data_IF_521425067320
#
_entry.id   IF_521425067320
#
_cell.length_a   1.000
_cell.length_b   1.000
_cell.length_c   1.000
_cell.angle_alpha   90.00
_cell.angle_beta   90.00
_cell.angle_gamma   90.00
#
_symmetry.space_group_name_H-M   'P 1'
#
loop_
_entity.id
_entity.type
_entity.pdbx_description
1 polymer ?
#
# COMPACT_ATOMS: atom_id res chain seq x y z
N UNK A 1 -25.60 -22.58 16.69
CA UNK A 1 -24.98 -22.11 17.10
C UNK A 1 -23.25 -22.99 17.02
N UNK A 2 -22.74 -22.46 15.95
CA UNK A 2 -21.97 -22.97 14.83
C UNK A 2 -20.78 -21.81 14.82
N UNK A 3 -19.54 -22.53 15.15
CA UNK A 3 -18.42 -21.16 15.06
C UNK A 3 -18.45 -20.52 14.49
N UNK A 4 -17.85 -19.11 14.35
CA UNK A 4 -17.31 -17.85 13.94
C UNK A 4 -16.38 -17.57 13.94
N UNK A 5 -14.82 -18.30 14.16
CA UNK A 5 -13.70 -17.67 14.70
C UNK A 5 -12.81 -17.79 13.74
N UNK A 6 -12.94 -18.07 12.42
CA UNK A 6 -11.83 -18.72 11.20
C UNK A 6 -11.46 -17.30 10.33
N UNK A 7 -12.22 -15.98 10.21
CA UNK A 7 -11.73 -15.29 9.62
C UNK A 7 -11.02 -14.16 9.57
N UNK A 8 -10.19 -14.52 10.24
CA UNK A 8 -8.95 -13.65 11.29
C UNK A 8 -7.65 -14.07 10.41
N UNK A 9 -7.31 -15.14 10.08
CA UNK A 9 -6.12 -15.96 9.96
C UNK A 9 -5.13 -16.21 8.67
N UNK A 10 -6.17 -15.56 7.49
CA UNK A 10 -5.76 -16.35 5.67
C UNK A 10 -4.61 -14.75 5.65
N UNK A 11 -3.81 -13.92 6.07
CA UNK A 11 -2.90 -13.04 6.01
C UNK A 11 -1.93 -13.56 5.59
N UNK A 12 -1.26 -15.03 5.99
CA UNK A 12 0.11 -15.85 5.98
C UNK A 12 0.64 -15.36 4.39
N UNK A 13 -0.52 -14.98 3.47
CA UNK A 13 0.75 -15.52 2.26
C UNK A 13 1.01 -14.48 1.50
N UNK A 14 1.47 -13.11 2.30
CA UNK A 14 2.14 -12.10 2.19
C UNK A 14 3.32 -11.39 3.12
N UNK A 15 2.59 -11.70 4.41
CA UNK A 15 3.12 -11.58 5.72
C UNK A 15 3.83 -12.64 6.21
N UNK A 16 5.54 -12.67 5.54
CA UNK A 16 6.67 -13.76 6.85
C UNK A 16 6.28 -13.35 7.94
N UNK A 17 6.17 -14.39 9.02
CA UNK A 17 6.57 -14.51 10.25
C UNK A 17 6.26 -13.04 10.91
N UNK A 18 5.03 -12.51 11.66
CA UNK A 18 4.90 -11.56 11.74
C UNK A 18 5.46 -10.66 13.25
N UNK A 19 5.98 -11.58 14.26
CA UNK A 19 6.78 -11.13 14.38
C UNK A 19 8.05 -10.51 14.47
N UNK A 20 8.93 -11.32 13.57
CA UNK A 20 10.19 -11.22 13.10
C UNK A 20 10.12 -9.63 12.30
N UNK A 21 8.86 -9.59 11.10
CA UNK A 21 8.91 -8.56 10.36
C UNK A 21 8.19 -7.36 11.07
N UNK A 22 7.91 -7.42 12.34
CA UNK A 22 7.54 -6.14 13.53
C UNK A 22 8.81 -5.38 13.77
N UNK A 23 9.73 -6.30 14.33
CA UNK A 23 10.73 -5.83 14.80
C UNK A 23 11.96 -4.98 14.20
N UNK A 24 11.61 -5.74 12.93
CA UNK A 24 12.58 -5.18 11.72
C UNK A 24 11.59 -3.49 10.80
N UNK A 25 10.74 -3.78 10.48
CA UNK A 25 10.13 -2.66 10.64
C UNK A 25 10.10 -1.38 11.43
N UNK A 26 9.89 -1.77 12.99
CA UNK A 26 10.05 -1.04 13.70
C UNK A 26 11.66 -0.27 13.90
N UNK A 27 12.37 -0.87 13.82
CA UNK A 27 13.93 -0.62 14.09
C UNK A 27 14.25 0.50 12.82
N UNK A 28 13.82 -0.24 11.71
CA UNK A 28 14.28 0.86 10.55
C UNK A 28 13.23 2.17 10.53
N UNK A 29 12.45 1.91 10.83
CA UNK A 29 11.20 3.87 11.00
C UNK A 29 12.12 4.04 12.41
N UNK A 30 12.36 3.92 13.52
CA UNK A 30 13.24 4.71 14.62
C UNK A 30 14.75 4.96 13.98
N UNK A 31 15.36 4.31 12.99
CA UNK A 31 16.39 4.84 12.29
C UNK A 31 16.29 6.22 11.57
N UNK A 32 15.28 5.79 10.81
CA UNK A 32 14.54 6.36 9.24
C UNK A 32 14.04 7.98 10.28
N UNK A 33 13.36 8.35 11.65
CA UNK A 33 12.85 9.19 12.30
C UNK A 33 13.70 9.68 13.52
N UNK A 34 14.89 8.60 13.74
CA UNK A 34 16.21 9.63 14.43
C UNK A 34 17.46 9.24 14.29
N UNK A 35 17.64 8.95 13.24
CA UNK A 35 19.15 9.22 12.92
C UNK A 35 19.70 10.64 13.30
N UNK A 36 21.19 10.59 13.49
CA UNK A 36 21.72 9.32 13.10
C UNK A 36 21.81 8.50 15.03
N UNK A 37 21.66 7.04 14.66
CA UNK A 37 21.12 6.56 15.89
C UNK A 37 21.78 4.88 16.24
N UNK A 38 22.30 4.74 17.81
CA UNK A 38 22.67 3.30 17.33
C UNK A 38 22.29 2.29 18.18
N UNK A 39 23.00 1.00 17.79
CA UNK A 39 21.95 -0.29 18.13
C UNK A 39 22.08 -0.29 19.60
N UNK A 40 22.67 0.46 20.70
CA UNK A 40 21.95 0.46 22.16
C UNK A 40 21.06 1.59 22.45
N UNK A 41 21.11 2.38 21.34
CA UNK A 41 19.85 3.44 21.85
C UNK A 41 18.56 2.60 21.74
N UNK A 42 18.65 2.04 19.91
CA UNK A 42 17.88 1.24 19.34
C UNK A 42 16.94 0.11 20.51
N UNK A 43 17.83 -0.62 21.01
CA UNK A 43 17.72 -0.92 22.45
C UNK A 43 16.63 -0.66 23.50
N UNK A 44 16.96 0.13 23.50
CA UNK A 44 16.59 1.37 24.83
C UNK A 44 15.54 1.62 24.58
N UNK A 45 15.05 2.30 23.23
CA UNK A 45 13.61 3.04 22.60
C UNK A 45 12.66 1.88 22.83
N UNK A 46 12.88 0.83 22.24
CA UNK A 46 11.81 -0.13 21.87
C UNK A 46 12.25 -1.35 22.37
N UNK A 47 12.70 -1.60 23.43
CA UNK A 47 12.64 -2.75 24.45
C UNK A 47 13.35 -4.14 23.94
N UNK A 48 13.86 -4.08 22.89
CA UNK A 48 14.24 -5.13 22.35
C UNK A 48 15.33 -5.64 22.53
N UNK A 49 15.97 -6.56 22.92
CA UNK A 49 17.20 -7.06 23.42
C UNK A 49 18.69 -6.49 22.53
N UNK A 50 19.27 -6.50 22.61
CA UNK A 50 20.73 -6.04 21.95
C UNK A 50 21.07 -6.96 20.97
N UNK A 51 20.72 -8.33 21.17
CA UNK A 51 20.86 -9.22 20.31
C UNK A 51 19.81 -9.46 18.88
N UNK A 52 19.05 -9.18 19.37
CA UNK A 52 17.50 -8.89 18.21
C UNK A 52 18.06 -7.71 17.40
N UNK A 53 18.12 -6.52 18.12
CA UNK A 53 18.45 -5.44 17.12
C UNK A 53 19.80 -5.32 16.46
N UNK A 54 21.04 -6.47 16.79
CA UNK A 54 21.89 -6.72 15.73
C UNK A 54 21.52 -7.23 14.75
N UNK A 55 20.73 -8.31 14.84
CA UNK A 55 20.50 -9.32 13.93
C UNK A 55 19.63 -8.90 12.76
N UNK A 56 18.76 -7.60 13.24
CA UNK A 56 17.71 -6.83 12.23
C UNK A 56 18.25 -5.79 11.72
N UNK A 57 19.01 -4.80 12.80
CA UNK A 57 20.29 -4.09 12.09
C UNK A 57 21.38 -4.74 11.18
N UNK A 58 21.97 -6.01 11.28
CA UNK A 58 22.38 -6.83 9.83
C UNK A 58 21.29 -7.22 8.81
N UNK A 59 20.44 -7.54 8.86
CA UNK A 59 19.40 -7.66 7.82
C UNK A 59 19.60 -6.82 6.86
N UNK A 60 19.32 -5.21 7.85
CA UNK A 60 18.63 -3.96 7.14
C UNK A 60 20.39 -3.52 6.35
N UNK A 61 21.22 -3.67 6.51
CA UNK A 61 22.83 -3.16 6.38
C UNK A 61 22.76 -4.79 4.71
N UNK A 62 22.62 -5.54 5.13
CA UNK A 62 22.96 -6.52 4.10
C UNK A 62 22.02 -5.77 2.60
N UNK A 63 20.85 -5.47 3.27
CA UNK A 63 19.51 -4.94 2.44
C UNK A 63 20.12 -3.48 1.67
N UNK A 64 21.12 -2.76 2.03
CA UNK A 64 21.63 -1.66 1.95
C UNK A 64 20.24 -0.57 2.27
N UNK A 65 19.62 -1.04 3.17
CA UNK A 65 18.78 0.15 3.54
C UNK A 65 18.95 1.19 4.54
N UNK A 66 20.34 0.91 5.35
CA UNK A 66 21.15 1.85 6.07
C UNK A 66 22.13 1.10 6.03
N UNK A 67 23.08 2.78 6.38
CA UNK A 67 24.41 2.32 6.38
C UNK A 67 25.05 2.97 7.95
N UNK A 68 26.38 2.40 8.06
CA UNK A 68 26.98 2.26 8.97
C UNK A 68 28.45 3.61 9.06
N UNK A 69 28.20 4.59 9.86
CA UNK A 69 29.30 5.56 10.04
C UNK A 69 30.13 5.65 10.91
N UNK A 70 31.01 5.23 10.94
CA UNK A 70 32.01 5.75 12.20
C UNK A 70 31.84 7.34 12.40
N UNK A 71 31.72 7.43 14.44
CA UNK A 71 31.63 8.86 14.89
C UNK A 71 32.81 9.41 14.48
N UNK A 72 33.02 10.77 14.49
CA UNK A 72 34.48 11.82 13.94
C UNK A 72 34.34 12.25 15.12
N UNK A 73 36.08 11.93 16.59
CA UNK A 73 36.25 12.93 17.58
C UNK A 73 37.14 12.62 17.59
N UNK A 74 38.23 13.17 17.96
CA UNK A 74 39.41 12.71 18.94
C UNK A 74 39.81 11.97 20.08
N UNK A 75 39.24 11.22 20.33
CA UNK A 75 39.09 10.04 21.20
C UNK A 75 39.57 8.74 22.02
N UNK A 76 40.27 8.10 22.44
CA UNK A 76 40.49 6.57 22.52
C UNK A 76 39.34 5.57 23.31
N UNK A 77 39.07 4.91 22.18
CA UNK A 77 37.98 4.03 22.40
C UNK A 77 37.23 3.24 21.62
N UNK A 78 37.19 2.12 21.49
CA UNK A 78 36.07 1.39 20.36
C UNK A 78 34.62 1.52 20.59
N UNK A 79 34.40 2.60 19.35
CA UNK A 79 32.95 3.45 19.33
C UNK A 79 31.69 2.79 18.74
N UNK A 80 30.80 2.79 19.23
CA UNK A 80 29.57 2.65 18.57
C UNK A 80 29.28 2.96 17.44
N UNK A 81 29.18 2.28 16.19
CA UNK A 81 29.10 3.24 14.59
C UNK A 81 27.31 3.43 15.36
N UNK A 82 27.28 4.55 14.27
CA UNK A 82 25.71 5.52 14.04
C UNK A 82 25.34 5.06 13.06
N UNK A 83 23.97 4.61 13.05
CA UNK A 83 23.12 4.02 11.94
C UNK A 83 22.48 5.32 10.98
N UNK A 84 22.26 5.16 9.85
CA UNK A 84 21.66 6.50 9.27
C UNK A 84 20.61 5.71 8.01
N UNK A 85 19.59 6.20 7.33
CA UNK A 85 19.02 5.09 6.29
C UNK A 85 20.28 5.58 4.67
N UNK A 86 20.07 4.87 4.30
CA UNK A 86 20.64 5.06 2.54
C UNK A 86 19.82 5.55 1.97
N UNK A 87 20.14 7.00 2.25
CA UNK A 87 19.61 7.77 0.69
C UNK A 87 19.39 7.56 -0.60
N UNK A 88 20.64 7.06 -1.09
CA UNK A 88 20.90 6.40 -2.74
C UNK A 88 19.46 5.27 -2.92
N UNK A 89 19.11 4.84 -2.23
CA UNK A 89 17.42 4.09 -2.29
C UNK A 89 16.79 4.44 -2.49
N UNK A 90 15.18 4.32 -3.09
CA UNK A 90 13.86 4.58 -3.57
C UNK A 90 13.38 3.61 -3.91
N UNK A 91 11.88 3.89 -3.88
CA UNK A 91 10.65 2.80 -4.24
C UNK A 91 10.17 3.38 -5.40
N UNK A 92 9.31 2.58 -5.90
CA UNK A 92 8.52 2.81 -7.24
C UNK A 92 6.98 2.12 -6.47
N UNK A 93 5.85 2.99 -7.06
CA UNK A 93 4.86 2.97 -6.89
C UNK A 93 3.78 3.19 -8.02
N UNK A 94 3.79 1.69 -8.90
CA UNK A 94 2.50 1.75 -9.74
C UNK A 94 1.43 1.61 -9.30
N UNK A 95 0.43 3.00 -9.61
CA UNK A 95 -1.35 2.98 -9.47
C UNK A 95 -2.15 2.65 -10.57
N UNK A 96 -2.75 1.77 -10.39
CA UNK A 96 -3.57 1.41 -11.82
C UNK A 96 -4.77 1.66 -11.52
N UNK A 97 -5.52 2.81 -11.68
CA UNK A 97 -6.92 2.91 -11.48
C UNK A 97 -7.71 3.01 -12.86
N UNK A 98 -8.71 2.92 -13.04
CA UNK A 98 -9.93 2.64 -14.13
C UNK A 98 -9.23 3.16 -15.22
N UNK A 99 -9.09 4.27 -15.50
CA UNK A 99 -8.47 4.95 -17.16
C UNK A 99 -7.45 6.10 -16.79
N UNK A 100 -7.21 6.03 -14.83
CA UNK A 100 -5.48 6.93 -14.81
C UNK A 100 -4.14 5.80 -14.50
N UNK A 101 -2.88 6.17 -15.00
CA UNK A 101 -2.33 4.92 -14.54
C UNK A 101 -0.93 5.93 -14.24
N UNK A 102 -0.19 5.71 -13.09
CA UNK A 102 0.54 6.62 -12.70
C UNK A 102 1.99 5.61 -12.17
N UNK A 103 3.04 6.65 -12.42
CA UNK A 103 4.36 5.74 -11.80
C UNK A 103 4.84 6.99 -10.67
N UNK A 104 4.86 6.65 -9.66
CA UNK A 104 5.22 7.79 -8.44
C UNK A 104 6.98 6.57 -7.67
N UNK A 105 8.13 7.75 -7.75
CA UNK A 105 9.21 7.42 -7.08
C UNK A 105 9.37 8.30 -5.56
N UNK A 106 9.41 7.12 -4.77
CA UNK A 106 9.54 7.63 -3.13
C UNK A 106 10.86 7.39 -2.87
N UNK A 107 11.54 8.37 -2.29
CA UNK A 107 12.92 7.89 -1.68
C UNK A 107 12.66 7.02 -0.25
N UNK A 108 13.73 7.00 0.44
CA UNK A 108 14.20 5.71 1.67
C UNK A 108 13.22 6.37 2.72
N UNK A 109 12.84 7.73 2.51
CA UNK A 109 11.91 8.89 3.65
C UNK A 109 10.59 8.55 3.49
N UNK A 110 9.99 7.98 2.48
CA UNK A 110 8.77 7.98 1.86
C UNK A 110 7.89 9.91 1.57
N UNK A 111 8.83 10.13 0.94
CA UNK A 111 8.39 11.54 0.02
C UNK A 111 9.06 11.74 -1.47
N UNK A 112 7.86 11.64 -1.96
CA UNK A 112 7.38 11.79 -3.81
C UNK A 112 8.92 12.52 -3.61
N UNK A 113 9.59 11.67 -4.79
CA UNK A 113 10.90 12.40 -5.16
C UNK A 113 10.11 12.60 -6.90
N UNK A 114 9.61 11.75 -7.68
CA UNK A 114 9.19 11.83 -8.88
C UNK A 114 7.88 11.38 -9.27
N UNK A 115 7.30 11.99 -10.50
CA UNK A 115 5.62 11.21 -10.80
C UNK A 115 6.02 11.01 -12.08
N UNK A 116 4.85 10.04 -12.90
CA UNK A 116 4.87 10.23 -14.55
C UNK A 116 3.54 9.56 -14.54
N UNK A 117 2.44 10.14 -15.59
CA UNK A 117 1.19 10.06 -14.99
C UNK A 117 0.84 9.94 -16.66
N UNK A 118 0.77 8.32 -17.29
CA UNK A 118 0.02 8.26 -18.45
C UNK A 118 -0.93 8.92 -18.74
N UNK A 119 -1.44 9.14 -19.62
CA UNK A 119 -2.29 9.64 -20.83
C UNK A 119 -3.09 8.62 -21.36
N UNK A 120 -3.91 8.00 -20.45
CA UNK A 120 -5.10 7.26 -21.24
C UNK A 120 -5.60 7.95 -22.65
N UNK A 121 -5.38 6.36 -23.85
CA UNK A 121 -6.04 6.51 -24.83
C UNK A 121 -7.19 6.21 -25.39
N UNK A 122 -8.51 6.86 -25.48
CA UNK A 122 -9.73 6.31 -25.47
C UNK A 122 -10.05 5.39 -26.54
N UNK A 123 -8.86 5.58 -27.57
CA UNK A 123 -9.40 4.94 -29.02
C UNK A 123 -8.38 3.50 -29.17
N UNK A 124 -7.73 3.36 -27.79
CA UNK A 124 -6.88 1.95 -27.45
C UNK A 124 -7.47 1.00 -26.91
N UNK A 125 -7.36 -0.19 -26.43
CA UNK A 125 -7.94 -1.40 -25.91
C UNK A 125 -7.02 -1.14 -24.63
N UNK A 126 -7.86 -1.61 -22.99
CA UNK A 126 -7.08 -1.28 -21.87
C UNK A 126 -5.91 -1.93 -22.08
N UNK A 127 -5.14 -3.36 -22.69
CA UNK A 127 -3.84 -3.67 -23.15
C UNK A 127 -3.08 -3.41 -23.85
N UNK A 128 -2.98 -2.46 -24.72
CA UNK A 128 -2.58 -1.29 -25.32
C UNK A 128 -1.58 -0.19 -24.34
N UNK A 129 -2.41 0.22 -23.83
CA UNK A 129 -2.89 1.64 -22.80
C UNK A 129 -1.84 0.79 -21.81
N UNK A 130 -2.04 -0.30 -20.94
CA UNK A 130 -0.93 -0.84 -20.04
C UNK A 130 0.07 -1.21 -20.35
N UNK A 131 0.57 -1.77 -22.08
CA UNK A 131 1.70 -1.53 -22.40
C UNK A 131 2.23 -1.15 -22.71
N UNK A 132 1.81 0.18 -23.10
CA UNK A 132 2.48 1.68 -23.31
C UNK A 132 3.28 2.06 -21.95
N UNK A 133 2.20 2.07 -21.06
CA UNK A 133 2.98 2.54 -19.60
C UNK A 133 3.38 1.85 -18.78
N UNK A 134 3.83 0.24 -19.19
CA UNK A 134 4.54 0.03 -18.68
C UNK A 134 6.26 0.10 -19.09
N UNK A 135 6.07 0.26 -20.57
CA UNK A 135 7.21 0.73 -21.18
C UNK A 135 7.63 1.85 -20.80
N UNK A 136 6.80 2.74 -20.87
CA UNK A 136 7.37 4.15 -20.17
C UNK A 136 8.06 3.82 -18.89
N UNK A 137 7.25 3.28 -18.34
CA UNK A 137 7.85 3.06 -16.46
C UNK A 137 9.09 2.50 -16.60
N UNK A 138 9.09 1.27 -17.34
CA UNK A 138 11.44 1.13 -17.97
C UNK A 138 11.77 2.17 -17.88
N UNK A 139 11.48 2.78 -19.11
CA UNK A 139 12.63 4.03 -19.12
C UNK A 139 12.78 4.95 -17.93
N UNK A 140 11.47 5.25 -17.56
CA UNK A 140 11.35 6.54 -16.71
C UNK A 140 12.29 6.10 -15.57
N UNK A 141 11.83 4.95 -15.10
CA UNK A 141 13.03 4.05 -13.81
C UNK A 141 14.28 4.21 -14.23
N UNK A 142 15.25 4.08 -15.64
CA UNK A 142 16.15 3.55 -16.13
C UNK A 142 16.80 5.00 -15.95
N UNK A 143 15.97 5.80 -16.29
CA UNK A 143 17.09 7.38 -16.48
C UNK A 143 16.78 8.19 -15.07
N UNK A 144 15.84 7.57 -14.14
CA UNK A 144 15.49 7.76 -12.75
C UNK A 144 17.47 7.32 -12.07
N UNK A 145 17.79 6.14 -12.23
CA UNK A 145 18.15 4.88 -12.00
C UNK A 145 19.79 5.26 -11.89
N UNK A 146 20.15 6.59 -12.56
CA UNK A 146 21.42 7.26 -12.22
C UNK A 146 21.81 7.63 -10.95
N UNK A 147 20.82 8.41 -10.68
CA UNK A 147 20.93 9.07 -9.48
C UNK A 147 20.44 8.35 -8.03
N UNK A 148 18.94 7.46 -8.22
CA UNK A 148 18.71 6.78 -7.14
C UNK A 148 18.45 5.32 -7.74
N UNK A 149 18.96 4.27 -6.68
CA UNK A 149 18.58 2.39 -6.94
C UNK A 149 17.26 2.79 -6.44
N UNK A 150 16.09 1.65 -7.27
CA UNK A 150 14.71 1.87 -7.58
C UNK A 150 15.20 -0.16 -6.58
N UNK A 151 14.82 0.03 -5.93
CA UNK A 151 14.66 -1.89 -4.84
C UNK A 151 13.70 -2.36 -5.18
N UNK A 152 12.47 -2.12 -5.49
CA UNK A 152 11.23 -2.68 -5.56
C UNK A 152 10.02 -1.69 -6.04
N UNK A 153 8.83 -2.17 -6.39
CA UNK A 153 8.17 -2.05 -7.04
C UNK A 153 6.76 -2.46 -5.85
N UNK A 154 5.86 -1.25 -5.91
CA UNK A 154 4.53 -1.54 -5.04
C UNK A 154 3.30 -1.14 -5.98
N UNK A 155 2.19 -2.17 -5.80
CA UNK A 155 1.36 -1.78 -6.54
C UNK A 155 -0.14 -1.37 -6.16
N UNK A 156 -0.74 -0.65 -6.42
CA UNK A 156 -2.46 0.01 -6.45
C UNK A 156 -3.22 -0.32 -7.68
N UNK A 157 -3.95 -1.52 -7.56
CA UNK A 157 -5.04 -1.59 -8.32
C UNK A 157 -5.92 -1.97 -8.01
N UNK A 158 -7.00 -1.67 -8.94
CA UNK A 158 -9.20 -1.00 -8.45
C UNK A 158 -9.45 -2.75 -8.70
N UNK A 159 -9.34 -2.90 -7.32
CA UNK A 159 -10.24 -4.46 -6.86
C UNK A 159 -9.17 -5.64 -6.12
N UNK A 160 -9.64 -6.55 -5.88
CA UNK A 160 -9.09 -7.81 -5.28
C UNK A 160 -7.88 -8.09 -6.01
N UNK A 161 -7.03 -8.43 -5.28
CA UNK A 161 -5.80 -9.43 -6.24
C UNK A 161 -5.65 -10.66 -5.67
N UNK A 162 -6.00 -11.66 -6.98
CA UNK A 162 -5.89 -12.67 -6.49
C UNK A 162 -4.51 -13.59 -6.99
N UNK A 163 -3.80 -13.88 -5.84
CA UNK A 163 -2.36 -14.56 -6.14
C UNK A 163 -2.09 -15.56 -6.83
N UNK A 164 -2.72 -16.09 -6.80
CA UNK A 164 -3.00 -18.19 -7.12
C UNK A 164 -2.73 -17.73 -9.03
N UNK A 165 -3.64 -17.06 -9.22
CA UNK A 165 -3.96 -16.90 -10.84
C UNK A 165 -2.94 -15.70 -11.35
N UNK A 166 -2.60 -14.60 -10.70
CA UNK A 166 -1.66 -13.46 -10.97
C UNK A 166 -2.90 -12.24 -11.70
N UNK A 167 -4.04 -12.51 -11.00
CA UNK A 167 -5.35 -11.39 -11.48
C UNK A 167 -5.88 -10.45 -10.42
N UNK A 168 -6.75 -9.72 -11.35
CA UNK A 168 -7.43 -8.26 -10.18
C UNK A 168 -8.78 -8.63 -10.27
N UNK A 169 -9.60 -8.89 -9.37
CA UNK A 169 -11.26 -9.50 -9.92
C UNK A 169 -11.25 -8.11 -10.01
N UNK A 170 -12.08 -7.55 -10.91
CA UNK A 170 -13.30 -6.80 -11.32
C UNK A 170 -13.54 -6.41 -12.13
N UNK A 171 -15.28 -6.31 -12.18
CA UNK A 171 -16.44 -6.32 -12.71
C UNK A 171 -16.44 -5.35 -14.01
N UNK A 172 -16.17 -4.09 -13.50
CA UNK A 172 -15.99 -2.76 -14.24
C UNK A 172 -14.87 -2.86 -15.44
N UNK A 173 -13.66 -3.64 -14.83
CA UNK A 173 -12.44 -4.19 -16.15
C UNK A 173 -12.38 -5.15 -15.99
N UNK A 174 -13.25 -5.53 -16.90
CA UNK A 174 -12.82 -7.53 -17.29
C UNK A 174 -11.48 -8.12 -17.61
N UNK A 175 -10.80 -6.99 -18.58
CA UNK A 175 -9.51 -6.71 -18.61
C UNK A 175 -8.50 -7.26 -18.07
N UNK A 176 -8.69 -6.86 -16.37
CA UNK A 176 -8.21 -7.31 -15.40
C UNK A 176 -7.91 -8.66 -15.02
N UNK A 177 -9.31 -9.49 -15.17
CA UNK A 177 -9.09 -10.72 -14.78
C UNK A 177 -8.12 -11.44 -15.75
N UNK A 178 -8.04 -11.27 -16.60
CA UNK A 178 -7.23 -12.04 -17.71
C UNK A 178 -6.11 -11.84 -17.86
N UNK A 179 -5.12 -10.30 -16.92
CA UNK A 179 -3.75 -9.87 -17.13
C UNK A 179 -2.63 -10.64 -15.61
N UNK A 180 -2.30 -11.44 -16.02
CA UNK A 180 -0.98 -11.56 -14.92
C UNK A 180 -0.06 -10.69 -14.74
N UNK A 181 -0.58 -9.87 -13.78
CA UNK A 181 -0.30 -8.33 -13.57
C UNK A 181 0.77 -8.41 -12.91
N UNK A 182 1.27 -9.24 -11.77
CA UNK A 182 3.06 -8.98 -11.53
C UNK A 182 3.66 -9.56 -12.33
N UNK A 183 3.43 -10.66 -13.41
CA UNK A 183 4.26 -11.39 -14.64
C UNK A 183 4.70 -10.19 -15.55
N UNK A 184 3.55 -9.52 -15.70
CA UNK A 184 3.36 -8.60 -16.52
C UNK A 184 4.45 -7.17 -16.39
N UNK A 185 4.20 -6.67 -14.91
CA UNK A 185 5.06 -5.47 -14.77
C UNK A 185 6.72 -6.22 -14.61
N UNK A 186 6.86 -7.25 -13.80
CA UNK A 186 7.90 -7.68 -13.47
C UNK A 186 8.76 -8.07 -14.76
N UNK A 187 8.48 -8.54 -15.75
CA UNK A 187 8.93 -8.55 -17.33
C UNK A 187 9.04 -7.31 -17.84
N UNK A 188 8.47 -6.22 -18.02
CA UNK A 188 8.31 -5.09 -19.11
C UNK A 188 9.03 -4.33 -18.09
N UNK A 189 8.96 -4.03 -16.42
CA UNK A 189 9.89 -2.86 -16.18
C UNK A 189 11.23 -3.18 -15.44
N UNK A 190 11.33 -4.64 -15.15
CA UNK A 190 12.58 -5.38 -15.29
C UNK A 190 13.06 -5.31 -13.89
N UNK A 191 11.93 -4.74 -12.39
CA UNK A 191 11.96 -4.70 -11.21
C UNK A 191 10.92 -5.74 -10.66
N UNK A 192 11.37 -6.26 -9.37
CA UNK A 192 10.28 -6.79 -8.31
C UNK A 192 9.23 -5.91 -8.21
N UNK A 193 8.29 -6.70 -8.26
CA UNK A 193 7.14 -6.90 -7.42
C UNK A 193 7.21 -7.04 -6.25
N UNK A 194 7.19 -6.12 -4.91
CA UNK A 194 7.53 -6.74 -3.43
C UNK A 194 5.80 -6.62 -2.86
N UNK A 195 4.79 -6.03 -3.43
CA UNK A 195 3.41 -5.50 -2.67
C UNK A 195 2.61 -5.45 -3.64
N UNK A 196 1.16 -5.48 -3.51
CA UNK A 196 0.01 -5.37 -4.14
C UNK A 196 -0.68 -5.32 -3.97
N UNK A 197 -1.90 -4.44 -3.53
CA UNK A 197 -2.75 -4.57 -2.56
C UNK A 197 -4.13 -3.40 -3.82
N UNK A 198 -5.14 -3.84 -3.40
CA UNK A 198 -6.42 -2.74 -3.46
C UNK A 198 -6.32 -1.31 -3.14
N UNK A 199 -6.44 -0.42 -4.14
CA UNK A 199 -6.35 1.19 -4.21
C UNK A 199 -7.17 1.07 -2.68
N UNK A 200 -8.71 0.74 -2.66
CA UNK A 200 -8.71 1.68 -1.34
C UNK A 200 -8.55 0.93 -0.22
N UNK A 201 -8.36 -0.39 0.04
CA UNK A 201 -7.26 -0.45 1.39
C UNK A 201 -6.48 0.58 1.43
N UNK A 202 -5.54 0.75 0.42
CA UNK A 202 -4.20 1.84 0.66
C UNK A 202 -4.50 3.07 1.04
N UNK A 203 -5.56 3.33 0.28
CA UNK A 203 -6.03 4.92 0.71
C UNK A 203 -6.70 4.28 2.06
N UNK A 204 -7.43 3.70 2.93
CA UNK A 204 -7.51 3.83 4.32
C UNK A 204 -6.36 3.47 5.02
N UNK A 205 -4.87 3.33 5.08
CA UNK A 205 -4.09 2.96 5.51
C UNK A 205 -3.41 4.52 5.45
N UNK A 206 -3.17 5.10 4.20
CA UNK A 206 -2.50 6.35 3.79
C UNK A 206 -3.47 7.54 5.05
N UNK A 207 -4.65 7.30 5.38
CA UNK A 207 -5.02 8.51 6.51
C UNK A 207 -5.35 8.32 7.16
N UNK A 208 -5.38 6.95 8.24
CA UNK A 208 -5.44 6.14 9.14
C UNK A 208 -4.97 6.68 10.23
N UNK A 209 -3.29 7.03 9.80
CA UNK A 209 -2.21 7.55 10.77
C UNK A 209 -2.25 8.67 11.39
N UNK A 210 -3.06 9.63 10.41
CA UNK A 210 -3.80 11.12 11.34
C UNK A 210 -4.29 11.10 12.34
N UNK A 211 -5.26 10.03 12.57
CA UNK A 211 -6.33 9.99 13.44
C UNK A 211 -5.41 9.51 14.77
N UNK A 212 -6.04 10.25 15.76
CA UNK A 212 -5.18 9.79 17.25
C UNK A 212 -5.76 8.70 17.62
N UNK A 213 -5.27 7.48 17.82
CA UNK A 213 -5.64 6.25 18.51
C UNK A 213 -6.17 5.60 17.52
N UNK A 214 -5.69 5.52 16.16
CA UNK A 214 -6.26 5.21 15.30
C UNK A 214 -6.23 3.35 15.27
N UNK A 215 -5.03 2.94 16.22
CA UNK A 215 -5.14 1.36 16.43
C UNK A 215 -5.90 0.73 17.65
N UNK A 216 -6.96 1.74 18.28
CA UNK A 216 -7.72 1.26 19.51
C UNK A 216 -9.27 1.42 18.49
N UNK A 217 -9.24 1.80 17.25
CA UNK A 217 -10.39 2.14 16.55
C UNK A 217 -10.87 1.18 15.61
N UNK A 218 -12.24 1.14 15.17
CA UNK A 218 -12.96 0.54 13.81
C UNK A 218 -13.15 2.20 13.14
N UNK A 219 -12.75 1.73 11.89
CA UNK A 219 -12.54 2.84 10.62
C UNK A 219 -13.53 2.51 9.33
N UNK A 220 -14.19 2.98 8.81
CA UNK A 220 -14.42 2.99 7.57
C UNK A 220 -13.88 3.96 6.54
N UNK A 221 -13.67 4.10 5.37
CA UNK A 221 -13.20 4.32 4.24
C UNK A 221 -14.55 4.15 2.76
N UNK A 222 -14.94 5.18 2.60
CA UNK A 222 -15.73 5.03 1.58
C UNK A 222 -14.99 5.93 0.44
N UNK A 223 -14.87 5.56 -0.77
CA UNK A 223 -14.59 6.23 -2.19
C UNK A 223 -15.63 6.04 -3.09
N UNK A 224 -16.26 7.63 -3.31
CA UNK A 224 -17.58 7.65 -4.37
C UNK A 224 -16.97 8.43 -5.52
N UNK A 225 -16.48 7.72 -6.86
CA UNK A 225 -16.16 8.34 -7.60
C UNK A 225 -16.44 7.45 -9.04
N UNK A 226 -15.75 6.91 -10.14
CA UNK A 226 -16.16 6.17 -10.97
C UNK A 226 -16.58 4.80 -10.79
N UNK A 227 -16.75 4.42 -9.56
CA UNK A 227 -17.37 3.53 -8.69
C UNK A 227 -17.45 3.47 -7.52
N UNK A 228 -17.81 2.55 -6.80
CA UNK A 228 -17.73 2.51 -4.90
C UNK A 228 -17.29 1.73 -4.66
N UNK A 229 -16.26 2.07 -3.98
CA UNK A 229 -15.24 1.54 -2.91
C UNK A 229 -15.20 1.30 -1.68
N UNK A 230 -14.96 0.38 -0.87
CA UNK A 230 -14.91 0.94 0.71
C UNK A 230 -13.64 -0.31 1.25
N UNK A 231 -13.40 0.26 2.24
CA UNK A 231 -11.77 -0.54 3.07
C UNK A 231 -12.62 -0.47 4.38
N UNK A 232 -12.01 -1.35 5.65
CA UNK A 232 -12.25 -1.22 6.79
C UNK A 232 -11.02 -1.54 7.84
N UNK A 233 -10.98 -0.83 8.82
CA UNK A 233 -10.10 -1.09 9.67
C UNK A 233 -10.84 -1.78 10.81
N UNK A 234 -9.85 -2.56 11.92
CA UNK A 234 -10.39 -2.83 13.36
C UNK A 234 -9.05 -2.90 14.52
N UNK A 235 -8.82 -2.40 15.03
CA UNK A 235 -7.73 -1.96 15.78
C UNK A 235 -6.60 -1.58 14.87
N UNK A 236 -6.30 -0.63 14.17
CA UNK A 236 -5.40 -0.37 12.47
C UNK A 236 -5.46 -1.52 11.88
N UNK A 237 -5.58 -2.26 11.86
CA UNK A 237 -5.60 -3.34 10.89
C UNK A 237 -6.63 -3.61 9.86
N UNK A 238 -6.21 -3.80 8.75
CA UNK A 238 -7.65 -3.56 7.82
C UNK A 238 -7.95 -5.11 7.54
N UNK A 239 -9.28 -5.05 7.34
CA UNK A 239 -10.34 -6.24 7.45
C UNK A 239 -10.57 -6.80 6.04
N UNK A 240 -9.71 -7.82 5.75
CA UNK A 240 -9.55 -8.17 4.25
C UNK A 240 -10.92 -9.33 4.11
N UNK A 241 -11.34 -10.36 4.86
CA UNK A 241 -12.02 -11.22 5.08
C UNK A 241 -11.52 -12.46 4.10
N UNK A 242 -12.18 -13.35 3.69
CA UNK A 242 -11.51 -14.81 3.34
C UNK A 242 -11.17 -15.04 1.56
N UNK A 243 -12.13 -14.24 0.86
CA UNK A 243 -11.41 -13.67 -0.34
C UNK A 243 -11.20 -12.41 -0.59
N UNK A 244 -10.59 -11.42 0.09
CA UNK A 244 -10.16 -10.12 -0.13
C UNK A 244 -11.72 -9.31 -0.15
N UNK A 245 -12.67 -9.29 -0.21
CA UNK A 245 -14.18 -8.34 -0.22
C UNK A 245 -14.35 -7.71 0.83
N UNK A 246 -14.23 -7.71 2.27
CA UNK A 246 -14.50 -6.74 3.46
C UNK A 246 -14.22 -5.54 2.99
N UNK A 247 -15.27 -5.11 3.11
CA UNK A 247 -15.25 -3.98 2.88
C UNK A 247 -16.24 -3.09 1.58
N UNK A 248 -16.25 -3.96 0.64
CA UNK A 248 -16.87 -3.43 -0.80
C UNK A 248 -18.01 -2.88 -0.42
N UNK A 249 -18.56 -2.42 -0.15
CA UNK A 249 -19.69 -1.70 0.12
C UNK A 249 -20.65 -0.95 -1.46
N UNK A 250 -20.11 -1.00 -2.35
CA UNK A 250 -20.51 -1.07 -3.58
C UNK A 250 -21.05 -1.84 -4.09
N UNK A 251 -21.12 -2.97 -3.78
CA UNK A 251 -21.78 -4.41 -4.44
C UNK A 251 -23.34 -4.25 -3.10
N UNK A 252 -23.39 -3.93 -2.01
CA UNK A 252 -24.26 -4.11 -1.28
C UNK A 252 -25.43 -4.16 -2.06
N UNK A 253 -26.81 -4.72 -1.68
CA UNK A 253 -27.68 -4.91 -2.14
C UNK A 253 -28.35 -3.72 -1.78
N UNK A 254 -28.88 -2.68 -2.45
CA UNK A 254 -29.37 -1.68 -2.11
C UNK A 254 -31.19 -1.67 -2.32
N UNK A 255 -31.42 -2.53 -3.20
CA UNK A 255 -32.97 -2.33 -3.66
C UNK A 255 -33.88 -3.80 -3.73
N UNK A 256 -35.14 -4.17 -3.69
CA UNK A 256 -35.56 -5.54 -3.56
C UNK A 256 -35.53 -5.91 -4.99
N UNK A 257 -35.00 -5.40 -6.12
CA UNK A 257 -34.94 -6.51 -7.55
C UNK A 257 -33.72 -6.27 -7.50
N UNK A 258 -32.91 -6.15 -6.61
CA UNK A 258 -31.21 -6.76 -6.34
C UNK A 258 -30.26 -6.07 -6.97
N UNK A 259 -30.54 -4.89 -7.55
CA UNK A 259 -29.11 -3.52 -7.76
C UNK A 259 -28.48 -3.10 -6.51
N UNK A 260 -27.33 -3.25 -6.66
CA UNK A 260 -26.05 -3.01 -5.48
C UNK A 260 -26.05 -1.08 -5.75
N UNK A 261 -25.77 -0.61 -4.35
CA UNK A 261 -25.74 0.26 -4.20
C UNK A 261 -24.51 1.49 -5.46
N UNK A 262 -23.74 0.33 -6.13
CA UNK A 262 -22.97 1.12 -6.73
C UNK A 262 -23.54 1.08 -8.33
N UNK A 263 -24.87 0.59 -8.47
CA UNK A 263 -25.83 0.29 -9.74
C UNK A 263 -26.98 1.34 -9.52
N UNK A 264 -27.04 1.89 -8.25
CA UNK A 264 -28.03 3.11 -8.00
C UNK A 264 -26.97 4.24 -8.39
N UNK A 265 -26.01 4.63 -8.14
CA UNK A 265 -25.42 5.74 -7.51
C UNK A 265 -24.66 5.95 -9.20
N UNK A 266 -24.42 4.96 -9.85
CA UNK A 266 -23.63 4.76 -11.16
C UNK A 266 -24.98 5.81 -12.26
N UNK A 267 -26.37 5.84 -11.62
CA UNK A 267 -27.32 6.11 -12.64
C UNK A 267 -28.38 7.18 -11.99
N UNK A 268 -27.74 7.21 -11.27
CA UNK A 268 -28.47 8.75 -10.31
C UNK A 268 -28.16 10.11 -11.21
N UNK A 269 -28.49 10.40 -12.32
CA UNK A 269 -28.17 11.81 -12.74
C UNK A 269 -28.79 12.68 -11.29
N UNK A 270 -29.70 12.16 -10.35
CA UNK A 270 -30.39 13.35 -9.55
C UNK A 270 -29.48 13.35 -7.93
N UNK A 271 -29.28 13.91 -7.96
CA UNK A 271 -28.68 14.33 -6.54
C UNK A 271 -29.41 14.22 -5.38
N UNK A 272 -30.69 14.20 -5.75
CA UNK A 272 -31.90 14.01 -4.81
C UNK A 272 -31.89 12.39 -3.99
N UNK A 273 -31.99 11.29 -5.23
CA UNK A 273 -31.52 9.68 -4.57
C UNK A 273 -30.09 9.60 -4.23
N UNK A 274 -29.44 9.89 -3.82
CA UNK A 274 -27.80 10.23 -3.53
C UNK A 274 -28.24 10.83 -1.82
N UNK A 275 -28.82 12.21 -1.62
CA UNK A 275 -29.20 12.45 -0.54
C UNK A 275 -30.10 11.55 0.15
N UNK A 276 -30.98 11.40 -0.55
CA UNK A 276 -32.33 10.18 0.33
C UNK A 276 -31.00 8.81 0.74
N UNK A 277 -30.36 8.57 -0.07
CA UNK A 277 -29.24 6.89 0.33
C UNK A 277 -28.15 7.39 1.37
N UNK A 278 -27.95 8.66 1.20
CA UNK A 278 -26.91 8.93 2.42
C UNK A 278 -27.61 9.91 3.30
N UNK A 279 -28.99 9.60 3.94
CA UNK A 279 -29.07 9.98 5.21
C UNK A 279 -29.39 9.19 5.90
N UNK A 280 -28.50 8.24 5.82
CA UNK A 280 -27.81 7.38 7.72
C UNK A 280 -28.01 7.85 8.03
N UNK A 281 -29.26 7.78 9.35
CA UNK A 281 -29.04 8.43 10.87
C UNK A 281 -27.50 9.09 11.46
N UNK A 282 -27.16 10.38 11.87
CA UNK A 282 -26.16 11.14 12.39
C UNK A 282 -25.90 10.20 13.72
N UNK A 283 -25.54 8.84 13.60
CA UNK A 283 -25.00 7.77 14.77
C UNK A 283 -23.45 7.15 14.65
N UNK A 284 -22.75 7.74 13.04
CA UNK A 284 -21.77 7.55 12.48
C UNK A 284 -20.76 8.39 12.54
N UNK A 285 -20.12 8.63 12.86
CA UNK A 285 -18.66 10.04 12.54
C UNK A 285 -17.84 8.74 11.24
N UNK A 286 -18.55 9.30 10.54
CA UNK A 286 -17.78 8.29 9.43
C UNK A 286 -17.24 9.91 8.12
N UNK A 287 -15.97 9.73 8.51
CA UNK A 287 -14.99 10.56 8.06
C UNK A 287 -14.83 10.78 5.94
N UNK A 288 -16.06 11.40 5.69
CA UNK A 288 -15.45 11.48 4.07
C UNK A 288 -14.29 12.35 4.05
N UNK A 289 -13.35 11.17 3.63
CA UNK A 289 -12.00 12.19 2.80
C UNK A 289 -12.21 12.52 1.54
N UNK A 290 -12.08 13.67 1.19
CA UNK A 290 -12.02 14.00 -0.22
C UNK A 290 -10.79 13.69 -0.97
N UNK A 291 -10.94 13.22 -2.32
CA UNK A 291 -10.15 12.90 -3.14
C UNK A 291 -8.92 13.92 -3.42
#
# INVERSE_FOLDING_TARGET
MTQGSDCLNNTDQYMPDTAKYNHLGQIFNLIRSQAPITRARLSEITGINLMSVGKNVDTLLERKLIVQKRQSSAGIGRRAGILEINSAMSFAVIDLTSYNFALYIYDINFKQAEKMLHKYDPVKDFNSNLRKFLSDCANFIEHTGESRLIISIGVSVPGPYDSSSDTIINKRMPELNEIMIVRIIEFTVGRKVSYIDENVKQSIYAHMHTIPDYDKKSMVYLHIGDGIGGALTYNGEILRGHEKFAGDMGQLIFTSDGKTLEQILKYSTDTSEIQAALNLRKSCSAFMIPA
#
